data_IF_334906813196
#
_entry.id   IF_334906813196
#
_cell.length_a   1.000
_cell.length_b   1.000
_cell.length_c   1.000
_cell.angle_alpha   90.00
_cell.angle_beta   90.00
_cell.angle_gamma   90.00
#
_symmetry.space_group_name_H-M   'P 1'
#
loop_
_entity.id
_entity.type
_entity.pdbx_description
1 polymer ?
#
# COMPACT_ATOMS: atom_id res chain seq x y z
N UNK A 1 9.16 -1.33 14.69
CA UNK A 1 8.80 -1.32 13.23
C UNK A 1 9.05 -3.23 12.88
N UNK A 2 7.98 -3.90 12.03
CA UNK A 2 8.20 -5.07 12.05
C UNK A 2 9.24 -5.84 12.41
N UNK A 3 10.66 -5.43 11.68
CA UNK A 3 11.89 -6.25 11.57
C UNK A 3 12.16 -5.89 13.16
N UNK A 4 12.14 -4.68 13.69
CA UNK A 4 12.52 -4.71 14.96
C UNK A 4 12.23 -4.96 16.35
N UNK A 5 10.56 -5.01 16.11
CA UNK A 5 9.88 -6.50 16.49
C UNK A 5 9.95 -7.70 16.62
N UNK A 6 10.69 -8.19 15.54
CA UNK A 6 10.72 -9.42 15.44
C UNK A 6 12.58 -9.98 16.01
N UNK A 7 13.15 -8.96 16.00
CA UNK A 7 14.63 -9.46 16.49
C UNK A 7 14.66 -8.79 17.90
N UNK A 8 13.56 -8.21 18.75
CA UNK A 8 13.18 -8.18 20.02
C UNK A 8 12.33 -9.25 20.55
N UNK A 9 11.68 -9.85 19.42
CA UNK A 9 11.01 -11.13 20.05
C UNK A 9 11.78 -12.23 20.24
N UNK A 10 13.15 -12.46 18.94
CA UNK A 10 13.72 -13.48 19.49
C UNK A 10 14.70 -13.03 20.96
N UNK A 11 15.30 -12.31 20.64
CA UNK A 11 16.29 -11.70 21.93
C UNK A 11 15.14 -11.78 23.40
N UNK A 12 14.44 -11.46 23.15
CA UNK A 12 13.32 -12.16 24.76
C UNK A 12 13.61 -13.16 25.14
N UNK A 13 13.44 -14.41 23.14
CA UNK A 13 13.25 -15.93 24.26
C UNK A 13 14.65 -16.57 24.08
N UNK A 14 15.68 -15.81 24.66
CA UNK A 14 17.26 -16.25 24.43
C UNK A 14 18.03 -17.09 23.14
N UNK A 15 16.94 -16.82 22.53
CA UNK A 15 17.37 -17.20 20.85
C UNK A 15 19.06 -16.23 20.14
N UNK A 16 19.93 -17.38 20.50
CA UNK A 16 21.16 -16.69 19.91
C UNK A 16 21.09 -16.55 18.40
N UNK A 17 20.26 -15.94 17.57
CA UNK A 17 19.88 -15.63 16.18
C UNK A 17 20.68 -14.52 15.97
N UNK A 18 21.12 -14.81 14.85
CA UNK A 18 21.94 -12.99 14.59
C UNK A 18 20.80 -12.28 13.86
N UNK A 19 20.79 -10.95 14.07
CA UNK A 19 20.00 -9.80 13.21
C UNK A 19 19.77 -9.82 11.94
N UNK A 20 20.94 -10.11 10.89
CA UNK A 20 21.01 -10.39 9.70
C UNK A 20 19.98 -11.69 9.16
N UNK A 21 19.94 -12.83 10.26
CA UNK A 21 19.06 -13.72 9.61
C UNK A 21 17.74 -13.42 9.85
N UNK A 22 17.56 -13.04 11.53
CA UNK A 22 15.94 -12.16 11.61
C UNK A 22 15.13 -11.55 10.27
N UNK A 23 16.46 -10.61 9.72
CA UNK A 23 15.68 -9.89 8.78
C UNK A 23 15.95 -10.26 7.86
N UNK A 24 16.77 -11.18 7.20
CA UNK A 24 16.11 -11.99 5.79
C UNK A 24 15.12 -13.09 5.94
N UNK A 25 14.52 -13.54 7.11
CA UNK A 25 13.19 -14.15 7.34
C UNK A 25 11.77 -13.37 7.60
N UNK A 26 12.40 -11.95 8.14
CA UNK A 26 11.19 -11.60 7.96
C UNK A 26 10.94 -11.16 6.76
N UNK A 27 11.44 -10.67 5.50
CA UNK A 27 11.83 -9.95 4.16
C UNK A 27 11.04 -11.42 3.71
N UNK A 28 11.46 -12.44 3.83
CA UNK A 28 10.99 -13.41 3.11
C UNK A 28 9.25 -14.30 3.17
N UNK A 29 9.02 -13.86 4.53
CA UNK A 29 7.67 -14.03 4.95
C UNK A 29 6.69 -12.94 4.23
N UNK A 30 7.50 -11.91 4.22
CA UNK A 30 7.03 -10.85 3.80
C UNK A 30 6.19 -11.16 1.93
N UNK A 31 7.39 -11.25 1.33
CA UNK A 31 7.58 -12.03 0.01
C UNK A 31 6.52 -12.66 -0.09
N UNK A 32 6.91 -14.42 0.76
CA UNK A 32 6.70 -15.39 0.50
C UNK A 32 4.72 -16.02 0.67
N UNK A 33 4.52 -14.95 2.01
CA UNK A 33 3.58 -15.66 2.57
C UNK A 33 2.31 -14.12 2.39
N UNK A 34 2.88 -13.05 2.64
CA UNK A 34 1.82 -11.74 2.06
C UNK A 34 1.69 -11.27 1.02
N UNK A 35 2.61 -11.79 -0.01
CA UNK A 35 2.35 -11.32 -1.32
C UNK A 35 2.15 -12.34 -2.13
N UNK A 36 1.95 -13.48 -2.03
CA UNK A 36 1.16 -14.38 -2.74
C UNK A 36 0.26 -15.47 -2.47
N UNK A 37 0.48 -15.74 -1.08
CA UNK A 37 -0.52 -16.69 -0.22
C UNK A 37 -1.65 -15.78 0.41
N UNK A 38 -1.76 -14.65 0.61
CA UNK A 38 -2.46 -14.10 1.52
C UNK A 38 -3.48 -13.58 0.67
N UNK A 39 -3.00 -12.99 -0.79
CA UNK A 39 -3.20 -12.42 -1.95
C UNK A 39 -4.78 -13.19 -2.46
N UNK A 40 -3.56 -14.37 -2.67
CA UNK A 40 -4.91 -15.42 -3.29
C UNK A 40 -5.73 -16.14 -2.56
N UNK A 41 -5.52 -16.31 -1.09
CA UNK A 41 -6.52 -16.46 0.29
C UNK A 41 -7.45 -15.30 -0.24
N UNK A 42 -7.24 -14.24 -0.08
CA UNK A 42 -8.24 -13.23 0.30
C UNK A 42 -8.58 -12.85 -1.06
N UNK A 43 -8.25 -13.52 -2.12
CA UNK A 43 -8.78 -12.90 -3.45
C UNK A 43 -10.07 -13.93 -3.32
N UNK A 44 -9.83 -15.52 -2.98
CA UNK A 44 -11.33 -16.42 -2.89
C UNK A 44 -12.02 -15.90 -1.96
N UNK A 45 -11.54 -15.56 -0.31
CA UNK A 45 -12.74 -15.14 0.48
C UNK A 45 -13.12 -13.81 -0.43
N UNK A 46 -13.02 -12.67 -0.84
CA UNK A 46 -13.56 -12.01 -1.02
C UNK A 46 -14.75 -12.41 -2.28
N UNK A 47 -14.42 -13.24 -3.28
CA UNK A 47 -15.42 -14.14 -4.47
C UNK A 47 -16.57 -14.52 -3.30
N UNK A 48 -16.36 -15.37 -2.37
CA UNK A 48 -17.23 -16.36 -1.78
C UNK A 48 -18.29 -14.99 -0.90
N UNK A 49 -17.33 -13.99 -0.05
CA UNK A 49 -18.06 -13.21 0.43
C UNK A 49 -18.74 -12.37 -0.75
N UNK A 50 -18.91 -11.92 -1.90
CA UNK A 50 -19.09 -11.03 -2.85
C UNK A 50 -20.50 -12.18 -3.12
N UNK A 51 -20.08 -13.41 -3.33
CA UNK A 51 -21.43 -14.49 -3.91
C UNK A 51 -22.38 -14.05 -2.88
N UNK A 52 -22.14 -14.54 -1.62
CA UNK A 52 -22.78 -14.80 -0.59
C UNK A 52 -23.77 -13.62 -0.55
N UNK A 53 -23.09 -12.45 0.04
CA UNK A 53 -23.70 -11.25 -0.22
C UNK A 53 -25.06 -10.90 -1.36
N UNK A 54 -24.54 -11.29 -2.38
CA UNK A 54 -25.44 -10.90 -3.34
C UNK A 54 -26.34 -12.13 -3.71
N UNK A 55 -26.41 -13.13 -3.23
CA UNK A 55 -27.42 -14.01 -3.06
C UNK A 55 -28.73 -14.13 -2.06
N UNK A 56 -28.04 -13.45 -1.18
CA UNK A 56 -29.31 -12.86 0.24
C UNK A 56 -29.30 -11.85 -0.12
N UNK A 57 -29.53 -10.97 -1.09
CA UNK A 57 -29.86 -9.21 -1.25
C UNK A 57 -28.90 -8.03 -0.87
N UNK A 58 -27.76 -8.32 -0.24
CA UNK A 58 -27.01 -7.59 0.24
C UNK A 58 -25.87 -7.10 -0.21
N UNK A 59 -26.42 -7.01 -2.10
CA UNK A 59 -25.44 -6.05 -3.49
C UNK A 59 -24.92 -5.01 -2.79
N UNK A 60 -24.97 -4.59 -2.03
CA UNK A 60 -24.70 -2.66 -1.74
C UNK A 60 -23.65 -2.80 -0.88
N UNK A 61 -23.67 -4.11 0.26
CA UNK A 61 -22.23 -4.09 0.59
C UNK A 61 -21.32 -4.87 -0.10
N UNK A 62 -21.88 -5.68 -1.08
CA UNK A 62 -20.72 -6.00 -2.14
C UNK A 62 -19.46 -5.00 -2.54
N UNK A 63 -20.69 -3.99 -3.37
CA UNK A 63 -19.87 -2.63 -3.76
C UNK A 63 -18.68 -1.66 -2.76
N UNK A 64 -18.90 -2.07 -1.25
CA UNK A 64 -17.94 -1.79 -0.49
C UNK A 64 -16.71 -2.40 0.11
N UNK A 65 -16.51 -3.75 -0.51
CA UNK A 65 -15.55 -4.82 -0.26
C UNK A 65 -14.15 -3.92 -0.82
N UNK A 66 -13.08 -3.77 0.15
CA UNK A 66 -12.22 -3.03 -0.07
C UNK A 66 -11.38 -3.97 -1.01
N UNK A 67 -10.78 -3.73 -2.18
CA UNK A 67 -9.80 -3.62 -2.80
C UNK A 67 -8.22 -4.86 -2.03
N UNK A 68 -8.22 -5.05 -1.05
CA UNK A 68 -7.50 -6.04 0.00
C UNK A 68 -5.85 -6.53 -0.77
N UNK A 69 -7.02 -7.06 -2.15
CA UNK A 69 -5.74 -8.32 -2.86
C UNK A 69 -4.89 -7.06 -3.38
N UNK A 70 -5.18 -6.25 -4.00
CA UNK A 70 -4.49 -5.68 -5.21
C UNK A 70 -3.62 -4.28 -4.11
N UNK A 71 -3.97 -4.25 -3.21
CA UNK A 71 -3.33 -3.31 -1.95
C UNK A 71 -2.17 -3.82 -1.04
N UNK A 72 -2.22 -5.15 -1.28
CA UNK A 72 -1.57 -6.25 -0.80
C UNK A 72 -0.21 -6.37 -1.84
N UNK A 73 -0.73 -6.60 -3.32
CA UNK A 73 0.17 -6.72 -4.08
C UNK A 73 1.35 -5.35 -3.98
N UNK A 74 0.40 -4.25 -4.22
CA UNK A 74 1.36 -3.16 -4.56
C UNK A 74 2.01 -2.32 -3.09
N UNK A 75 1.72 -3.31 -2.12
CA UNK A 75 1.95 -2.15 -0.93
C UNK A 75 1.75 -1.08 -0.15
N UNK A 76 0.57 -0.96 -1.40
CA UNK A 76 -0.86 0.45 -0.91
C UNK A 76 -1.95 0.27 0.18
N UNK A 77 -2.19 0.78 0.74
CA UNK A 77 -3.09 0.79 1.97
C UNK A 77 -4.66 1.95 1.71
N UNK A 78 -4.45 2.27 0.22
CA UNK A 78 -5.94 2.80 -0.12
C UNK A 78 -5.09 3.50 -1.44
N UNK A 79 -6.95 3.43 -2.14
CA UNK A 79 -7.42 3.59 -3.48
C UNK A 79 -6.45 5.00 -4.06
N UNK A 80 -6.59 6.12 -2.98
CA UNK A 80 -5.28 7.32 -3.38
C UNK A 80 -4.39 7.18 -3.81
N UNK A 81 -3.36 5.96 -2.51
CA UNK A 81 -1.65 5.72 -2.67
C UNK A 81 -2.15 4.85 -4.58
N UNK A 82 -2.99 4.19 -4.41
CA UNK A 82 -2.78 3.52 -5.92
C UNK A 82 -3.20 4.21 -7.24
N UNK A 83 -4.06 5.30 -6.90
CA UNK A 83 -3.56 6.03 -8.10
C UNK A 83 -2.79 6.89 -8.24
N UNK A 84 -1.91 7.30 -7.32
CA UNK A 84 -0.46 7.84 -7.29
C UNK A 84 0.50 6.93 -7.90
N UNK A 85 0.31 5.57 -7.35
CA UNK A 85 1.39 4.95 -8.67
C UNK A 85 0.89 4.10 -10.22
N UNK A 86 -0.19 4.32 -10.21
CA UNK A 86 -0.65 4.23 -11.45
C UNK A 86 -0.03 5.58 -12.33
N UNK A 87 -0.05 6.71 -11.49
CA UNK A 87 0.78 7.90 -12.37
C UNK A 87 2.06 7.82 -12.71
N UNK A 88 2.78 6.76 -12.41
CA UNK A 88 4.04 7.01 -12.40
C UNK A 88 4.97 7.10 -11.43
N UNK A 89 4.51 7.76 -10.14
CA UNK A 89 5.04 7.48 -9.08
C UNK A 89 5.34 6.26 -8.55
N UNK A 90 6.64 6.13 -7.65
CA UNK A 90 7.50 5.19 -7.22
C UNK A 90 6.43 4.93 -5.88
N UNK A 91 6.81 3.92 -5.08
CA UNK A 91 5.78 3.73 -4.34
C UNK A 91 6.13 4.54 -2.74
N UNK A 92 7.10 4.88 -2.62
CA UNK A 92 7.78 5.54 -1.32
C UNK A 92 7.32 7.26 -1.47
N UNK A 93 7.21 7.45 -2.75
CA UNK A 93 6.25 9.31 -3.16
C UNK A 93 4.88 8.80 -3.10
N UNK A 94 4.56 7.69 -3.50
CA UNK A 94 3.17 7.64 -3.28
C UNK A 94 2.65 7.60 -2.14
N UNK A 95 3.28 7.01 -0.90
CA UNK A 95 3.29 7.16 0.38
C UNK A 95 3.52 8.59 0.93
N UNK A 96 3.86 8.96 0.79
CA UNK A 96 4.71 10.98 1.02
C UNK A 96 3.62 11.67 0.56
N UNK A 97 3.02 11.29 -0.91
CA UNK A 97 1.85 12.64 -0.99
C UNK A 97 1.37 12.32 -0.59
N UNK A 98 0.34 10.52 -0.21
CA UNK A 98 -0.89 9.96 0.18
C UNK A 98 -1.14 10.53 1.10
N UNK A 99 0.25 10.73 2.42
CA UNK A 99 -0.10 10.87 3.40
C UNK A 99 -0.68 12.57 3.83
N UNK A 100 -0.31 13.53 2.99
CA UNK A 100 -0.56 14.61 3.03
C UNK A 100 -1.97 15.25 2.38
N UNK A 101 -2.81 14.50 2.15
CA UNK A 101 -4.33 13.94 2.13
C UNK A 101 -5.03 13.34 3.02
N UNK A 102 -6.19 13.30 3.63
CA UNK A 102 -7.22 13.01 4.04
C UNK A 102 -7.90 12.03 3.50
N UNK A 103 -7.98 12.36 2.13
CA UNK A 103 -8.91 11.67 1.03
C UNK A 103 -8.30 10.21 0.74
N UNK A 104 -8.82 9.34 0.71
CA UNK A 104 -8.15 7.96 0.93
C UNK A 104 -9.10 6.75 -0.31
N UNK A 105 -10.34 7.71 -0.56
CA UNK A 105 -10.20 7.38 -2.00
C UNK A 105 -10.40 8.31 -3.63
N UNK A 106 -9.41 8.71 -3.93
CA UNK A 106 -9.52 9.36 -4.93
C UNK A 106 -9.20 8.50 -6.57
N UNK A 107 -10.27 9.08 -7.20
CA UNK A 107 -10.16 8.67 -8.43
C UNK A 107 -8.90 9.51 -8.95
N UNK A 108 -8.72 9.07 -10.26
CA UNK A 108 -7.63 9.29 -11.63
C UNK A 108 -7.17 10.50 -11.25
N UNK A 109 -8.43 11.35 -11.64
CA UNK A 109 -8.93 12.44 -11.99
C UNK A 109 -8.00 14.03 -10.90
N UNK A 110 -9.00 13.14 -9.82
CA UNK A 110 -8.54 13.58 -8.15
C UNK A 110 -7.57 13.57 -8.16
N UNK A 111 -6.43 12.47 -8.18
CA UNK A 111 -5.39 12.30 -8.30
C UNK A 111 -4.55 13.10 -8.72
N UNK A 112 -4.92 13.30 -10.09
CA UNK A 112 -3.89 14.22 -10.71
C UNK A 112 -4.29 15.86 -9.81
N UNK A 113 -5.46 16.57 -10.14
CA UNK A 113 -5.93 17.36 -9.49
C UNK A 113 -5.23 17.93 -7.62
N UNK A 114 -5.11 16.77 -7.13
CA UNK A 114 -3.97 16.82 -5.81
C UNK A 114 -2.97 17.16 -6.50
N UNK A 115 -2.30 16.68 -6.74
CA UNK A 115 -0.37 16.50 -7.04
C UNK A 115 -0.46 18.13 -7.89
N UNK A 116 -1.06 18.57 -8.83
CA UNK A 116 -0.84 19.73 -9.42
C UNK A 116 -1.19 21.11 -8.92
N UNK A 117 -1.50 20.70 -7.51
CA UNK A 117 -1.64 21.64 -6.57
C UNK A 117 -0.54 21.96 -5.40
N UNK A 118 -0.01 20.71 -5.76
CA UNK A 118 1.54 20.50 -4.30
C UNK A 118 2.77 21.59 -4.77
N UNK A 119 2.72 22.60 -4.25
CA UNK A 119 4.22 22.96 -4.36
C UNK A 119 5.41 22.35 -4.05
N UNK A 120 6.18 21.35 -4.38
CA UNK A 120 7.40 20.65 -3.81
C UNK A 120 8.12 21.98 -2.92
N UNK A 121 8.49 22.81 -2.61
CA UNK A 121 9.07 23.80 -1.61
C UNK A 121 8.22 24.58 -0.40
N UNK A 122 7.20 24.10 -0.21
CA UNK A 122 6.49 24.42 0.57
C UNK A 122 5.51 23.75 1.08
N UNK A 123 5.52 21.86 0.51
CA UNK A 123 5.10 20.64 0.85
C UNK A 123 6.37 19.77 2.10
N UNK A 124 7.87 20.71 2.35
CA UNK A 124 8.72 20.20 2.83
C UNK A 124 9.07 18.63 2.17
N UNK A 125 8.86 18.58 0.92
CA UNK A 125 9.44 17.14 0.43
C UNK A 125 10.70 16.97 0.21
N UNK A 126 11.56 15.87 0.34
CA UNK A 126 12.79 16.08 0.18
C UNK A 126 12.73 16.18 -1.78
N UNK A 127 14.34 16.12 -2.05
CA UNK A 127 14.50 16.68 -3.26
C UNK A 127 14.01 15.08 -4.55
N UNK A 128 14.51 14.01 -4.21
CA UNK A 128 14.19 13.05 -4.80
C UNK A 128 12.21 12.89 -4.75
N UNK A 129 11.78 13.08 -3.36
CA UNK A 129 9.87 13.27 -3.59
C UNK A 129 9.52 14.26 -5.05
N UNK A 130 10.21 15.35 -4.85
CA UNK A 130 9.66 16.93 -5.58
C UNK A 130 10.00 16.03 -7.18
N UNK A 131 11.17 16.12 -7.44
CA UNK A 131 11.97 15.71 -8.50
C UNK A 131 10.89 14.60 -9.49
N UNK A 132 10.47 13.62 -8.60
CA UNK A 132 9.60 13.08 -9.15
C UNK A 132 7.93 13.16 -9.37
N UNK A 133 7.78 13.85 -8.55
CA UNK A 133 6.47 14.64 -8.68
C UNK A 133 6.55 15.50 -10.04
N UNK A 134 7.24 16.50 -10.38
CA UNK A 134 8.32 17.10 -11.25
C UNK A 134 7.43 16.29 -12.64
N UNK A 135 8.37 15.41 -12.39
CA UNK A 135 8.45 14.17 -13.88
C UNK A 135 7.07 13.75 -14.14
N UNK A 136 6.17 13.19 -13.02
CA UNK A 136 4.51 13.05 -13.57
C UNK A 136 3.88 14.00 -13.77
N UNK A 137 4.42 15.51 -13.37
CA UNK A 137 3.61 16.44 -13.75
C UNK A 137 3.97 16.99 -15.22
N UNK A 138 4.97 16.55 -15.79
CA UNK A 138 5.30 16.88 -17.65
C UNK A 138 4.69 15.72 -18.60
N UNK A 139 4.94 14.43 -17.70
CA UNK A 139 4.48 13.27 -18.58
C UNK A 139 3.29 13.56 -19.37
N UNK A 140 2.40 14.07 -18.87
CA UNK A 140 0.86 14.07 -19.08
C UNK A 140 0.09 15.59 -19.06
#
# INVERSE_FOLDING_TARGET
MIIDDAINYHKRKGKNRSNRTVIREVLTDVESSLRFKYVNMLGCYGAVLKEALTATGHASYAAKIPALTLYLELGAASQTMIQLISLGLSRHTAHVLSSLTINRDMDLESARRFLSRLTPETAGLSPYVADELRRVLQSV
#
